data_IF_809173350727
#
_entry.id   IF_809173350727
#
_cell.length_a   1.000
_cell.length_b   1.000
_cell.length_c   1.000
_cell.angle_alpha   90.00
_cell.angle_beta   90.00
_cell.angle_gamma   90.00
#
_symmetry.space_group_name_H-M   'P 1'
#
loop_
_entity.id
_entity.type
_entity.pdbx_description
1 polymer ?
#
# COMPACT_ATOMS: atom_id res chain seq x y z
N UNK A 1 -29.81 22.38 10.45
CA UNK A 1 -28.34 22.40 11.22
C UNK A 1 -28.66 21.14 12.42
N UNK A 2 -28.18 20.67 11.95
CA UNK A 2 -26.36 20.36 11.16
C UNK A 2 -26.73 19.12 9.99
N UNK A 3 -26.21 18.73 8.98
CA UNK A 3 -25.77 18.26 7.76
C UNK A 3 -24.45 17.87 7.88
N UNK A 4 -24.08 16.88 8.32
CA UNK A 4 -22.29 16.69 8.56
C UNK A 4 -22.47 15.37 7.72
N UNK A 5 -22.14 15.32 6.77
CA UNK A 5 -21.62 14.41 5.63
C UNK A 5 -21.23 13.25 6.03
N UNK A 6 -22.26 12.07 5.89
CA UNK A 6 -22.28 10.45 5.93
C UNK A 6 -20.45 10.04 4.48
N UNK A 7 -19.62 10.18 5.15
CA UNK A 7 -18.32 10.01 4.07
C UNK A 7 -17.78 9.19 4.73
N UNK A 8 -17.74 7.51 5.11
CA UNK A 8 -17.17 7.08 6.31
C UNK A 8 -16.79 5.47 5.43
N UNK A 9 -15.45 5.78 5.27
CA UNK A 9 -14.78 4.76 4.31
C UNK A 9 -14.45 3.23 4.82
N UNK A 10 -14.51 2.15 5.10
CA UNK A 10 -13.92 0.81 5.86
C UNK A 10 -13.59 0.12 5.38
N UNK A 11 -13.86 0.29 3.38
CA UNK A 11 -13.09 -0.66 2.54
C UNK A 11 -11.84 -0.17 1.16
N UNK A 12 -10.89 -0.21 1.21
CA UNK A 12 -10.26 0.55 0.23
C UNK A 12 -8.85 -0.50 -0.01
N UNK A 13 -8.03 0.45 -0.90
CA UNK A 13 -6.72 0.66 -1.58
C UNK A 13 -5.82 1.06 -0.59
N UNK A 14 -5.19 -0.04 0.42
CA UNK A 14 -3.94 0.52 1.10
C UNK A 14 -2.85 0.58 0.67
N UNK A 15 -2.19 -0.37 -0.45
CA UNK A 15 -0.77 -0.44 -0.75
C UNK A 15 -1.23 -1.05 -2.34
N UNK A 16 -0.51 -0.63 -3.41
CA UNK A 16 -0.07 -1.11 -4.58
C UNK A 16 1.62 -1.08 -4.88
N UNK A 17 1.81 -2.09 -5.72
CA UNK A 17 3.36 -2.38 -5.90
C UNK A 17 3.52 -2.55 -7.65
N UNK A 18 4.58 -2.23 -7.97
CA UNK A 18 4.62 -2.01 -9.17
C UNK A 18 6.34 -2.72 -9.48
N UNK A 19 6.33 -3.88 -10.32
CA UNK A 19 7.45 -3.76 -11.06
C UNK A 19 8.16 -3.24 -12.63
N UNK A 20 9.31 -2.61 -12.75
CA UNK A 20 9.32 -2.10 -14.03
C UNK A 20 10.92 -1.75 -14.01
N UNK A 21 11.23 -1.43 -15.12
CA UNK A 21 12.86 -0.96 -15.40
C UNK A 21 13.02 0.35 -15.22
N UNK A 22 14.18 1.09 -14.51
CA UNK A 22 14.86 1.85 -13.75
C UNK A 22 14.72 2.50 -14.65
N UNK A 23 15.10 2.93 -15.92
CA UNK A 23 15.04 3.48 -16.67
C UNK A 23 13.82 4.37 -17.08
N UNK A 24 11.91 3.00 -17.66
CA UNK A 24 11.11 3.57 -17.53
C UNK A 24 10.56 4.35 -16.43
N UNK A 25 11.28 3.77 -15.68
CA UNK A 25 10.87 5.31 -13.85
C UNK A 25 11.14 6.28 -14.27
N UNK A 26 12.04 6.07 -14.58
CA UNK A 26 13.05 7.64 -14.58
C UNK A 26 12.41 8.20 -15.61
N UNK A 27 11.95 7.83 -16.88
CA UNK A 27 11.57 8.26 -18.15
C UNK A 27 10.22 9.14 -17.72
N UNK A 28 9.45 8.14 -17.02
CA UNK A 28 7.74 8.43 -16.26
C UNK A 28 8.11 9.60 -15.69
N UNK A 29 8.98 9.63 -14.54
CA UNK A 29 9.39 10.89 -13.50
C UNK A 29 9.72 12.28 -14.29
N UNK A 30 10.45 12.15 -15.25
CA UNK A 30 11.10 12.97 -15.75
C UNK A 30 9.53 13.64 -16.57
N UNK A 31 9.42 12.71 -17.18
CA UNK A 31 8.00 13.58 -18.47
C UNK A 31 7.05 14.20 -17.15
N UNK A 32 6.74 13.89 -15.77
CA UNK A 32 5.88 14.35 -15.04
C UNK A 32 6.54 15.72 -14.19
N UNK A 33 8.12 15.84 -13.95
CA UNK A 33 8.60 16.57 -13.53
C UNK A 33 8.27 18.07 -14.59
N UNK A 34 8.82 17.44 -16.05
CA UNK A 34 8.91 18.70 -16.87
C UNK A 34 7.09 19.11 -16.97
N UNK A 35 5.79 18.45 -16.90
CA UNK A 35 4.65 18.87 -16.68
C UNK A 35 4.48 19.90 -15.82
N UNK A 36 5.02 19.89 -14.55
CA UNK A 36 5.23 20.96 -13.54
C UNK A 36 6.26 22.62 -13.85
N UNK A 37 6.98 22.45 -15.07
CA UNK A 37 7.97 23.11 -15.06
C UNK A 37 7.13 24.38 -15.97
N UNK A 38 7.19 25.51 -16.21
CA UNK A 38 6.98 26.60 -17.01
C UNK A 38 7.76 26.18 -18.43
N UNK A 39 6.88 26.51 -19.39
CA UNK A 39 7.25 26.37 -20.21
C UNK A 39 8.97 26.37 -20.94
N UNK A 40 9.78 27.18 -20.39
CA UNK A 40 11.08 27.86 -20.43
C UNK A 40 11.95 27.00 -20.48
N UNK A 41 12.52 26.44 -21.36
CA UNK A 41 13.43 25.65 -22.28
C UNK A 41 14.74 25.86 -21.15
N UNK A 42 15.37 26.66 -20.72
CA UNK A 42 16.61 26.03 -19.55
C UNK A 42 16.44 25.87 -18.69
N UNK A 43 15.12 25.70 -18.04
CA UNK A 43 14.94 25.59 -16.65
C UNK A 43 14.72 23.86 -16.79
N UNK A 44 13.65 23.40 -18.15
CA UNK A 44 13.71 22.24 -18.46
C UNK A 44 14.96 21.24 -18.80
N UNK A 45 15.68 21.87 -19.31
CA UNK A 45 17.04 21.34 -19.43
C UNK A 45 17.80 20.77 -18.13
N UNK A 46 18.00 22.17 -17.11
CA UNK A 46 18.54 22.06 -15.79
C UNK A 46 17.75 20.50 -15.53
N UNK A 47 16.80 20.37 -15.45
CA UNK A 47 15.77 19.30 -14.46
C UNK A 47 16.16 17.98 -15.11
N UNK A 48 16.39 18.25 -16.48
CA UNK A 48 16.49 16.88 -17.95
C UNK A 48 17.85 16.06 -17.70
N UNK A 49 18.77 16.39 -16.71
CA UNK A 49 20.00 15.89 -16.23
C UNK A 49 20.15 14.74 -15.80
N UNK A 50 20.43 13.30 -15.75
CA UNK A 50 19.84 12.55 -15.23
C UNK A 50 20.85 12.12 -14.32
N UNK A 51 21.30 13.18 -13.61
CA UNK A 51 22.32 13.30 -12.81
C UNK A 51 21.09 13.76 -11.47
N UNK A 52 20.58 14.79 -12.21
CA UNK A 52 19.66 15.67 -11.24
C UNK A 52 18.21 15.04 -11.05
N UNK A 53 17.67 14.46 -11.73
CA UNK A 53 16.95 13.50 -11.10
C UNK A 53 17.08 12.29 -10.16
N UNK A 54 18.64 11.59 -10.41
CA UNK A 54 18.81 10.76 -9.42
C UNK A 54 18.86 11.61 -7.69
N UNK A 55 19.41 12.93 -8.51
CA UNK A 55 19.46 14.00 -7.16
C UNK A 55 18.03 13.95 -6.37
N UNK A 56 17.03 14.14 -7.24
CA UNK A 56 15.77 14.39 -6.41
C UNK A 56 15.26 13.00 -6.31
N UNK A 57 15.62 11.45 -6.60
CA UNK A 57 15.68 10.41 -5.84
C UNK A 57 16.43 10.00 -4.55
N UNK A 58 17.43 11.14 -4.63
CA UNK A 58 19.26 11.06 -3.69
C UNK A 58 18.36 11.44 -2.69
N UNK A 59 17.71 10.37 -1.50
CA UNK A 59 18.78 10.70 -0.19
C UNK A 59 17.55 11.55 0.44
N UNK A 60 16.53 11.39 0.70
CA UNK A 60 15.70 12.55 1.97
C UNK A 60 16.29 11.44 3.00
N UNK A 61 17.77 11.13 3.29
CA UNK A 61 18.66 10.79 4.73
C UNK A 61 17.65 10.67 5.91
N UNK A 62 16.91 11.53 5.83
CA UNK A 62 15.69 12.12 6.85
C UNK A 62 14.33 10.88 6.49
N UNK A 63 15.10 9.55 6.29
CA UNK A 63 13.79 8.16 6.41
C UNK A 63 12.83 8.71 7.54
N UNK A 64 11.66 9.00 7.77
CA UNK A 64 10.27 8.91 8.29
C UNK A 64 10.58 7.78 9.23
N UNK A 65 10.28 7.68 10.59
CA UNK A 65 10.68 6.43 11.31
C UNK A 65 9.66 5.34 10.48
N UNK A 66 8.36 5.67 10.10
CA UNK A 66 7.55 4.81 9.95
C UNK A 66 7.86 4.08 8.51
N UNK A 67 8.46 4.86 7.34
CA UNK A 67 8.81 4.37 6.24
C UNK A 67 10.02 3.58 6.43
N UNK A 68 11.16 3.43 7.43
CA UNK A 68 12.00 2.59 7.63
C UNK A 68 11.37 1.34 8.56
N UNK A 69 10.38 1.58 9.23
CA UNK A 69 9.51 0.08 9.80
C UNK A 69 9.17 -0.49 8.41
N UNK A 70 8.12 0.08 8.05
CA UNK A 70 8.02 -0.11 6.64
C UNK A 70 8.65 -1.17 6.04
N UNK A 71 9.59 -0.65 6.22
CA UNK A 71 10.95 -1.54 4.71
C UNK A 71 11.54 -2.65 5.73
N UNK A 72 12.30 -2.58 6.90
CA UNK A 72 12.47 -3.64 7.71
C UNK A 72 11.64 -4.17 8.20
N UNK A 73 10.06 -4.31 7.93
CA UNK A 73 9.18 -5.09 8.61
C UNK A 73 8.34 -6.06 7.75
N UNK A 74 8.12 -5.04 6.65
CA UNK A 74 6.85 -5.49 5.79
C UNK A 74 7.31 -5.54 4.43
N UNK A 75 8.63 -5.04 4.03
CA UNK A 75 9.65 -5.56 3.09
C UNK A 75 10.53 -6.70 3.22
N UNK A 76 11.07 -7.24 4.33
CA UNK A 76 12.04 -7.53 5.22
C UNK A 76 12.25 -8.85 3.89
N UNK A 77 11.03 -9.88 3.39
CA UNK A 77 10.77 -10.86 2.90
C UNK A 77 11.32 -10.76 1.57
N UNK A 78 11.28 -8.72 0.58
CA UNK A 78 11.80 -8.95 -0.58
C UNK A 78 13.61 -8.49 -0.18
N UNK A 79 14.07 -8.53 0.85
CA UNK A 79 15.62 -7.75 0.88
C UNK A 79 16.21 -9.55 0.94
N UNK A 80 17.32 -9.32 -0.41
CA UNK A 80 18.05 -10.50 -0.42
C UNK A 80 18.72 -11.60 1.03
N UNK A 81 18.34 -12.31 1.22
CA UNK A 81 19.39 -12.86 2.12
C UNK A 81 20.85 -13.07 1.92
N UNK A 82 21.48 -13.11 0.85
CA UNK A 82 22.68 -12.78 0.43
C UNK A 82 22.84 -11.40 -0.66
N UNK A 83 22.90 -10.27 0.03
CA UNK A 83 23.20 -8.92 -0.86
C UNK A 83 24.02 -9.14 -1.66
N UNK A 84 24.21 -9.06 -3.11
CA UNK A 84 25.45 -8.97 -4.07
C UNK A 84 25.96 -7.54 -3.69
N UNK A 85 27.22 -7.74 -3.49
CA UNK A 85 28.71 -6.79 -2.64
C UNK A 85 28.23 -5.54 -3.65
N UNK A 86 28.43 -6.05 -5.45
CA UNK A 86 27.87 -4.82 -6.62
C UNK A 86 27.17 -3.85 -6.57
N UNK A 87 25.72 -4.20 -6.49
CA UNK A 87 24.72 -4.15 -6.25
C UNK A 87 24.27 -4.26 -4.87
N UNK A 88 24.51 -3.79 -3.35
CA UNK A 88 23.73 -4.01 -2.42
C UNK A 88 21.90 -3.22 -2.58
N UNK A 89 20.97 -4.16 -1.82
CA UNK A 89 19.37 -3.54 -1.71
C UNK A 89 19.57 -2.16 -1.13
N UNK A 90 19.02 -1.42 -1.60
CA UNK A 90 18.63 0.05 -1.41
C UNK A 90 17.15 0.61 -1.49
N UNK A 91 16.93 1.53 -0.95
CA UNK A 91 15.57 2.08 -0.53
C UNK A 91 15.49 3.08 -0.37
N UNK A 92 14.62 4.31 -1.86
CA UNK A 92 14.57 5.48 -1.82
C UNK A 92 13.47 5.55 -1.66
N UNK A 93 13.01 6.78 -0.62
CA UNK A 93 12.04 7.22 -0.45
C UNK A 93 11.56 8.64 -1.20
N UNK A 94 10.41 8.84 -2.19
CA UNK A 94 10.08 10.07 -2.55
C UNK A 94 8.95 10.43 -1.71
N UNK A 95 8.84 11.47 -1.03
CA UNK A 95 7.84 12.68 -0.84
C UNK A 95 6.84 13.08 -1.72
N UNK A 96 5.89 12.94 -2.12
CA UNK A 96 5.07 13.60 -2.79
C UNK A 96 4.58 15.18 -2.01
N UNK A 97 4.41 14.93 -1.24
CA UNK A 97 4.49 16.39 -0.42
C UNK A 97 5.37 16.53 0.47
N UNK A 98 5.81 18.07 0.40
CA UNK A 98 6.47 18.99 0.79
C UNK A 98 6.68 18.38 2.85
N UNK A 99 7.81 18.23 3.73
CA UNK A 99 7.43 17.68 4.98
C UNK A 99 6.63 16.54 5.50
N UNK A 100 6.22 16.32 4.59
CA UNK A 100 5.53 14.87 5.10
C UNK A 100 6.27 13.45 5.65
N UNK A 101 5.44 13.16 6.88
CA UNK A 101 6.42 12.61 8.01
C UNK A 101 5.66 11.07 8.03
N UNK A 102 4.62 10.89 7.20
CA UNK A 102 3.61 9.60 6.66
C UNK A 102 3.88 8.48 5.36
N UNK A 103 3.42 7.63 5.65
CA UNK A 103 3.31 6.40 4.43
C UNK A 103 2.58 7.00 3.55
N UNK A 104 2.02 7.37 3.89
CA UNK A 104 0.86 8.31 3.18
C UNK A 104 1.34 9.32 2.16
N UNK A 105 1.22 9.61 0.66
CA UNK A 105 1.58 11.06 -0.33
C UNK A 105 3.52 10.46 -0.07
N UNK A 106 3.72 8.89 -0.35
CA UNK A 106 5.27 8.80 -0.32
C UNK A 106 5.00 7.50 -1.10
N UNK A 107 6.34 7.47 -2.19
CA UNK A 107 6.78 6.41 -3.15
C UNK A 107 7.99 5.66 -2.62
N UNK A 108 7.77 4.50 -2.49
CA UNK A 108 9.36 3.84 -1.71
C UNK A 108 9.59 3.43 -3.39
N UNK A 109 10.89 3.14 -3.68
CA UNK A 109 11.78 2.59 -4.87
C UNK A 109 12.41 1.83 -3.77
N UNK A 110 12.12 0.18 -3.83
CA UNK A 110 13.43 -1.22 -3.74
C UNK A 110 14.26 -1.53 -5.02
N UNK A 111 15.35 -1.23 -4.63
CA UNK A 111 16.65 -1.81 -5.47
C UNK A 111 16.88 -3.04 -4.92
N UNK A 112 17.41 -3.67 -6.14
CA UNK A 112 18.13 -4.81 -5.91
C UNK A 112 17.08 -5.86 -4.65
N UNK A 113 16.21 -5.95 -5.11
CA UNK A 113 15.32 -7.25 -3.95
C UNK A 113 15.33 -8.22 -4.83
N UNK A 114 15.15 -9.60 -4.00
CA UNK A 114 15.19 -10.56 -4.41
C UNK A 114 14.59 -10.81 -6.34
N UNK A 115 13.50 -10.43 -6.12
CA UNK A 115 12.11 -10.33 -7.36
C UNK A 115 13.10 -9.72 -8.29
N UNK A 116 13.80 -8.63 -8.27
CA UNK A 116 14.32 -7.52 -9.20
C UNK A 116 15.15 -8.16 -9.97
N UNK A 117 15.94 -8.72 -8.40
CA UNK A 117 17.22 -9.59 -9.06
C UNK A 117 16.98 -11.11 -10.12
N UNK A 118 15.99 -11.81 -9.53
CA UNK A 118 15.13 -12.94 -10.34
C UNK A 118 14.29 -12.54 -11.83
N UNK A 119 14.22 -11.00 -11.47
CA UNK A 119 13.90 -10.83 -13.11
C UNK A 119 15.04 -10.39 -13.90
N UNK A 120 16.06 -9.87 -13.78
CA UNK A 120 17.36 -9.22 -14.38
C UNK A 120 17.66 -10.55 -14.66
N UNK A 121 18.09 -12.25 -13.92
CA UNK A 121 18.76 -12.98 -14.19
C UNK A 121 18.07 -13.46 -15.41
N UNK A 122 16.62 -13.90 -14.95
CA UNK A 122 15.63 -14.47 -16.63
C UNK A 122 15.73 -13.35 -17.57
N UNK A 123 15.99 -12.65 -17.69
CA UNK A 123 15.99 -11.35 -19.27
C UNK A 123 17.60 -11.39 -19.67
N UNK A 124 18.69 -11.66 -18.96
CA UNK A 124 19.80 -11.55 -19.25
C UNK A 124 20.04 -9.96 -19.50
N UNK A 125 19.68 -9.49 -17.92
CA UNK A 125 20.16 -8.05 -17.85
C UNK A 125 21.06 -7.81 -16.52
N UNK A 126 21.32 -6.56 -16.42
CA UNK A 126 22.19 -6.14 -15.16
C UNK A 126 21.28 -6.19 -14.00
N UNK A 127 21.91 -6.83 -13.08
CA UNK A 127 21.08 -7.07 -11.82
C UNK A 127 20.16 -5.52 -11.05
N UNK A 128 20.50 -4.69 -11.00
CA UNK A 128 20.27 -3.02 -11.18
C UNK A 128 19.41 -2.68 -12.02
N UNK A 129 19.03 -3.69 -13.46
CA UNK A 129 17.81 -2.74 -14.37
C UNK A 129 16.75 -2.62 -13.76
N UNK A 130 16.01 -3.38 -12.85
CA UNK A 130 14.58 -3.57 -12.90
C UNK A 130 14.45 -2.69 -11.03
N UNK A 131 13.80 -2.29 -10.72
CA UNK A 131 13.27 -1.74 -9.63
C UNK A 131 11.86 -2.20 -9.04
N UNK A 132 11.04 -2.40 -7.58
CA UNK A 132 9.89 -2.23 -7.52
C UNK A 132 9.87 -0.87 -6.63
N UNK A 133 8.62 -0.33 -6.91
CA UNK A 133 8.12 1.04 -6.72
C UNK A 133 6.80 0.09 -5.99
N UNK A 134 6.32 1.29 -5.10
CA UNK A 134 5.25 0.39 -3.65
C UNK A 134 5.29 2.36 -3.45
N UNK A 135 3.37 2.31 -3.59
CA UNK A 135 2.87 3.48 -2.64
C UNK A 135 2.20 2.94 -1.78
N UNK A 136 2.50 2.75 -0.64
CA UNK A 136 2.18 2.44 0.71
C UNK A 136 0.83 3.79 0.97
N UNK A 137 -0.28 3.46 2.07
CA UNK A 137 -1.00 4.12 3.19
C UNK A 137 -1.95 4.52 2.37
N UNK A 138 -2.28 4.28 0.68
CA UNK A 138 -3.26 4.16 -0.29
C UNK A 138 -4.65 4.18 0.81
N UNK A 139 -5.25 3.96 1.76
CA UNK A 139 -5.83 3.57 3.00
C UNK A 139 -5.50 3.91 4.27
N UNK A 140 -5.49 5.13 4.24
CA UNK A 140 -5.61 5.64 5.65
C UNK A 140 -6.21 6.70 6.45
N UNK A 141 -7.32 6.49 6.73
CA UNK A 141 -8.61 7.28 7.53
C UNK A 141 -8.44 8.58 8.55
N UNK A 142 -6.62 8.44 8.97
CA UNK A 142 -5.92 9.17 9.86
C UNK A 142 -5.42 10.23 8.91
N UNK A 143 -4.82 10.08 7.46
CA UNK A 143 -4.32 11.24 7.05
C UNK A 143 -5.22 11.24 5.75
N UNK A 144 -4.74 12.71 5.22
CA UNK A 144 -5.10 13.35 3.65
C UNK A 144 -4.64 12.31 2.54
N UNK A 145 -4.90 11.73 1.27
CA UNK A 145 -4.24 11.40 0.13
C UNK A 145 -4.51 12.33 -0.49
N UNK A 146 -3.60 12.90 -0.90
CA UNK A 146 -3.40 14.13 -2.19
C UNK A 146 -3.59 13.83 -3.03
N UNK A 147 -4.33 14.29 -4.17
CA UNK A 147 -4.62 14.45 -5.67
C UNK A 147 -3.19 14.25 -6.76
N UNK A 148 -2.16 14.58 -6.21
CA UNK A 148 -1.25 14.50 -6.80
C UNK A 148 -0.31 13.19 -6.39
N UNK A 149 -0.49 12.14 -5.07
CA UNK A 149 -0.25 11.09 -5.09
C UNK A 149 -1.10 10.05 -5.93
N UNK A 150 -2.34 10.12 -5.85
CA UNK A 150 -3.34 9.77 -7.15
C UNK A 150 -3.25 9.90 -8.54
N UNK A 151 -2.88 11.09 -8.86
CA UNK A 151 -2.06 11.30 -10.21
C UNK A 151 -0.88 10.80 -10.57
N UNK A 152 -0.38 10.56 -9.79
CA UNK A 152 1.23 9.46 -9.87
C UNK A 152 1.28 7.98 -9.92
N UNK A 153 0.10 7.91 -9.09
CA UNK A 153 -0.23 6.24 -9.10
C UNK A 153 -1.22 6.04 -10.43
N UNK A 154 -2.17 6.52 -10.75
CA UNK A 154 -2.68 6.09 -11.99
C UNK A 154 -1.82 6.45 -13.10
N UNK A 155 -0.66 7.46 -13.28
CA UNK A 155 0.08 7.17 -14.51
C UNK A 155 0.97 5.96 -14.33
N UNK A 156 1.15 5.67 -13.21
CA UNK A 156 2.11 4.43 -13.72
C UNK A 156 1.28 3.22 -13.96
N UNK A 157 0.21 3.09 -12.93
CA UNK A 157 -0.60 1.88 -13.14
C UNK A 157 -1.12 1.47 -14.82
N UNK A 158 -1.31 3.15 -15.54
CA UNK A 158 -1.67 2.57 -16.55
C UNK A 158 -0.77 2.35 -17.95
N UNK A 159 0.79 2.37 -17.28
CA UNK A 159 1.62 1.98 -17.83
C UNK A 159 2.87 0.89 -17.46
N UNK A 160 3.16 0.40 -16.29
CA UNK A 160 2.88 -0.48 -15.56
C UNK A 160 2.31 -1.99 -15.64
N UNK A 161 2.86 -2.97 -15.08
CA UNK A 161 2.08 -4.10 -14.59
C UNK A 161 1.92 -3.83 -13.12
N UNK A 162 1.30 -4.29 -12.53
CA UNK A 162 0.90 -4.29 -11.05
C UNK A 162 1.39 -5.47 -10.33
N UNK A 163 2.30 -5.45 -9.63
CA UNK A 163 3.00 -6.68 -8.83
C UNK A 163 1.94 -7.37 -7.99
N UNK A 164 1.50 -6.79 -7.02
CA UNK A 164 0.73 -6.47 -5.87
C UNK A 164 -0.32 -6.10 -5.55
N UNK A 165 -1.09 -6.01 -4.83
CA UNK A 165 -1.96 -5.32 -4.17
C UNK A 165 -2.20 -5.60 -2.45
N UNK A 166 -2.91 -4.44 -1.91
CA UNK A 166 -2.89 -4.84 -0.39
C UNK A 166 -4.60 -4.32 -0.47
N UNK A 167 -5.49 -5.03 0.10
CA UNK A 167 -6.73 -4.90 0.02
C UNK A 167 -6.85 -4.48 1.57
N UNK A 168 -7.27 -3.80 2.24
CA UNK A 168 -8.04 -3.34 3.82
C UNK A 168 -9.61 -3.00 3.52
N UNK A 169 -9.73 -3.49 5.41
CA UNK A 169 -11.51 -3.83 5.51
C UNK A 169 -11.04 -2.97 7.18
N UNK A 170 -11.56 -1.68 7.38
CA UNK A 170 -11.30 -1.62 9.10
C UNK A 170 -13.09 -1.55 9.65
N UNK A 171 -13.10 -2.11 10.87
CA UNK A 171 -14.28 -2.73 11.46
C UNK A 171 -14.08 -2.68 12.77
N UNK A 172 -14.62 -2.50 13.48
CA UNK A 172 -14.95 -2.83 15.09
C UNK A 172 -15.61 -3.92 15.53
N UNK A 173 -14.31 -4.00 16.40
CA UNK A 173 -14.37 -5.31 17.47
C UNK A 173 -13.90 -5.29 18.89
N UNK A 174 -15.33 -5.29 20.23
CA UNK A 174 -14.39 -4.49 20.78
C UNK A 174 -13.65 -5.75 22.10
N UNK A 175 -13.36 -6.41 21.25
CA UNK A 175 -12.33 -7.86 21.76
C UNK A 175 -11.13 -7.56 21.31
N UNK A 176 -9.91 -7.65 22.04
CA UNK A 176 -8.78 -7.71 21.59
C UNK A 176 -8.33 -8.54 21.02
N UNK A 177 -7.44 -8.39 19.77
CA UNK A 177 -6.99 -8.85 18.56
C UNK A 177 -6.13 -10.20 19.25
N UNK A 178 -5.39 -10.11 20.31
CA UNK A 178 -4.53 -10.71 21.43
C UNK A 178 -5.32 -11.88 22.36
N UNK A 179 -7.05 -11.53 21.89
CA UNK A 179 -7.23 -12.54 22.99
C UNK A 179 -7.91 -14.10 22.39
N UNK A 180 -7.47 -14.86 23.55
CA UNK A 180 -8.26 -16.07 23.29
C UNK A 180 -9.03 -16.96 22.17
N UNK A 181 -9.96 -16.44 22.46
CA UNK A 181 -10.90 -15.89 21.96
C UNK A 181 -11.09 -15.66 20.11
N UNK A 182 -10.69 -14.40 20.40
CA UNK A 182 -10.55 -13.55 18.74
C UNK A 182 -9.35 -14.32 18.04
N UNK A 183 -8.43 -14.95 18.70
CA UNK A 183 -7.38 -15.72 17.90
C UNK A 183 -8.42 -17.25 17.59
N UNK A 184 -8.68 -18.18 18.52
CA UNK A 184 -9.51 -19.06 18.23
C UNK A 184 -10.48 -19.02 17.13
N UNK A 185 -11.52 -17.89 16.73
CA UNK A 185 -12.38 -17.82 16.09
C UNK A 185 -11.37 -17.52 14.73
N UNK A 186 -10.69 -16.40 14.63
CA UNK A 186 -9.41 -16.27 13.41
C UNK A 186 -9.03 -17.28 13.11
N UNK A 187 -8.71 -18.05 13.26
CA UNK A 187 -8.35 -19.18 13.20
C UNK A 187 -8.82 -20.41 12.43
N UNK A 188 -10.11 -20.60 13.43
CA UNK A 188 -11.16 -21.19 12.50
C UNK A 188 -11.77 -20.67 11.05
N UNK A 189 -12.26 -19.21 10.93
CA UNK A 189 -11.97 -18.48 10.24
C UNK A 189 -11.36 -18.75 8.74
N UNK A 190 -10.12 -18.80 9.32
CA UNK A 190 -8.56 -19.31 7.77
C UNK A 190 -8.58 -20.20 7.82
N UNK A 191 -9.10 -21.24 8.46
CA UNK A 191 -8.42 -22.87 8.39
C UNK A 191 -8.07 -23.56 6.82
N UNK A 192 -9.13 -22.90 6.30
CA UNK A 192 -9.64 -23.00 4.76
C UNK A 192 -8.27 -22.56 4.18
N UNK A 193 -8.20 -21.42 4.42
CA UNK A 193 -7.20 -21.11 3.59
C UNK A 193 -5.45 -21.31 3.98
N UNK A 194 -5.25 -21.94 5.44
CA UNK A 194 -4.11 -22.35 5.97
C UNK A 194 -3.63 -23.34 5.29
N UNK A 195 -2.45 -23.70 4.82
CA UNK A 195 -1.87 -25.01 4.17
C UNK A 195 -1.28 -25.59 5.42
N UNK A 196 -0.68 -25.24 6.60
CA UNK A 196 -0.45 -26.20 7.54
C UNK A 196 -1.00 -24.98 8.77
N UNK A 197 -1.27 -25.90 10.27
CA UNK A 197 -1.27 -25.05 11.00
C UNK A 197 -0.70 -24.39 11.96
N UNK A 198 0.67 -24.82 11.53
CA UNK A 198 1.89 -23.42 11.89
C UNK A 198 2.52 -22.23 10.83
N UNK A 199 1.12 -21.82 9.85
CA UNK A 199 1.25 -20.52 8.90
C UNK A 199 0.77 -19.43 9.65
N UNK A 200 0.15 -19.73 11.00
CA UNK A 200 -0.36 -18.27 11.68
C UNK A 200 0.90 -17.76 12.67
N UNK A 201 1.19 -16.91 12.35
CA UNK A 201 1.86 -16.13 13.24
C UNK A 201 1.05 -15.09 13.92
N UNK A 202 1.19 -15.33 15.62
CA UNK A 202 0.95 -14.39 16.45
C UNK A 202 1.51 -13.79 16.77
N UNK A 203 1.52 -11.98 16.97
CA UNK A 203 2.66 -10.81 17.69
C UNK A 203 1.69 -9.71 17.79
N UNK A 204 1.87 -9.83 19.21
CA UNK A 204 1.28 -8.51 20.48
C UNK A 204 -0.41 -8.20 19.52
N UNK A 205 -0.87 -7.36 19.18
CA UNK A 205 -1.78 -7.06 18.68
C UNK A 205 -2.55 -7.30 17.48
N UNK A 206 -1.66 -8.61 17.03
CA UNK A 206 -1.65 -9.02 15.46
C UNK A 206 -1.81 -10.14 14.89
N UNK A 207 -2.42 -10.73 14.26
CA UNK A 207 -2.81 -12.00 13.72
C UNK A 207 -2.16 -12.40 11.92
N UNK A 208 -1.02 -13.15 11.51
CA UNK A 208 -0.84 -13.12 10.27
C UNK A 208 -1.25 -14.41 10.18
N UNK A 209 -1.20 -14.44 8.49
CA UNK A 209 -1.62 -15.96 7.54
C UNK A 209 -0.82 -15.68 6.68
N UNK A 210 0.72 -16.13 6.67
CA UNK A 210 1.46 -15.76 5.66
C UNK A 210 1.37 -17.17 4.52
N UNK A 211 1.80 -17.30 3.38
CA UNK A 211 1.50 -18.19 2.34
C UNK A 211 0.68 -18.77 2.73
N UNK A 212 -0.78 -18.60 2.24
CA UNK A 212 -2.38 -19.14 2.32
C UNK A 212 -2.08 -19.92 0.64
N UNK A 213 -3.36 -20.88 0.97
CA UNK A 213 -3.54 -21.66 -0.62
C UNK A 213 -3.96 -20.36 -1.20
N UNK A 214 -2.97 -20.25 -3.02
CA UNK A 214 -3.76 -18.97 -3.25
C UNK A 214 -4.70 -18.48 -4.12
N UNK A 215 -5.92 -18.93 -3.38
CA UNK A 215 -7.34 -18.34 -3.91
C UNK A 215 -6.99 -17.01 -4.41
N UNK A 216 -7.26 -16.58 -5.55
CA UNK A 216 -7.39 -15.76 -6.46
C UNK A 216 -5.85 -15.08 -6.23
N UNK A 217 -4.62 -15.61 -6.42
CA UNK A 217 -3.73 -15.05 -6.22
C UNK A 217 -3.29 -14.22 -4.82
N UNK A 218 -4.15 -14.72 -3.42
CA UNK A 218 -3.92 -14.51 -2.13
C UNK A 218 -2.38 -14.96 -1.87
N UNK A 219 -1.36 -14.17 -0.80
CA UNK A 219 -0.22 -14.06 -0.51
C UNK A 219 -0.46 -13.63 0.98
N UNK A 220 -1.55 -13.18 1.70
CA UNK A 220 -1.22 -12.90 2.98
C UNK A 220 -2.50 -12.19 3.48
N UNK A 221 -2.78 -12.99 4.55
CA UNK A 221 -4.16 -12.20 5.54
C UNK A 221 -3.14 -11.70 7.01
N UNK A 222 -3.72 -10.82 7.18
CA UNK A 222 -3.19 -9.88 8.43
C UNK A 222 -4.47 -9.09 9.21
N UNK A 223 -4.87 -9.60 10.09
CA UNK A 223 -5.94 -8.78 11.33
C UNK A 223 -4.94 -8.32 12.43
N UNK A 224 -5.30 -6.83 12.66
CA UNK A 224 -5.06 -6.39 13.75
C UNK A 224 -5.79 -4.88 14.41
N UNK A 225 -5.40 -4.75 15.70
CA UNK A 225 -5.41 -3.30 16.45
C UNK A 225 -5.14 -2.17 15.28
N UNK A 226 -5.89 -1.42 15.03
CA UNK A 226 -5.62 -0.42 14.02
C UNK A 226 -5.79 0.81 14.93
N UNK A 227 -6.92 1.11 16.08
CA UNK A 227 -6.50 2.30 17.36
C UNK A 227 -5.22 2.47 17.64
N UNK A 228 -4.90 1.05 18.44
CA UNK A 228 -3.27 0.58 18.93
C UNK A 228 -2.07 1.05 18.18
N UNK A 229 -2.42 0.82 16.99
CA UNK A 229 -1.16 1.11 16.26
C UNK A 229 -1.07 1.98 15.72
N UNK A 230 -2.41 3.44 15.57
CA UNK A 230 -1.51 4.70 15.62
C UNK A 230 -1.92 5.58 16.73
N UNK A 231 -2.37 5.03 17.55
CA UNK A 231 -2.17 5.92 18.84
C UNK A 231 -0.79 5.20 19.39
N UNK A 232 -0.49 3.94 19.76
CA UNK A 232 0.51 3.70 20.31
C UNK A 232 1.96 4.17 19.30
N UNK A 233 1.94 3.75 18.36
CA UNK A 233 3.26 2.87 17.38
C UNK A 233 3.42 3.98 16.65
N UNK A 234 2.18 5.06 16.11
CA UNK A 234 2.08 6.13 15.30
C UNK A 234 2.13 7.60 16.22
N UNK A 235 1.72 8.01 17.65
CA UNK A 235 1.12 8.55 18.46
C UNK A 235 0.62 9.68 17.95
N UNK A 236 -0.53 9.48 17.22
CA UNK A 236 -1.62 10.42 16.72
C UNK A 236 -2.81 10.45 17.56
N UNK A 237 -3.05 11.43 17.27
CA UNK A 237 -4.54 11.80 18.25
C UNK A 237 -5.92 11.13 17.37
N UNK A 238 -5.78 10.15 17.78
CA UNK A 238 -7.38 8.90 17.07
C UNK A 238 -8.37 9.77 17.92
N UNK A 239 -9.76 10.10 17.18
CA UNK A 239 -10.66 9.78 18.25
C UNK A 239 -11.10 8.63 19.16
N UNK A 240 -11.61 9.27 20.42
CA UNK A 240 -11.43 7.62 20.90
C UNK A 240 -12.90 6.72 21.31
N UNK A 241 -14.06 7.35 20.32
CA UNK A 241 -14.68 6.44 19.53
C UNK A 241 -14.43 5.86 18.71
N UNK A 242 -13.50 5.35 18.51
CA UNK A 242 -12.43 4.33 17.53
C UNK A 242 -11.26 3.58 18.33
N UNK A 243 -11.40 3.39 19.34
CA UNK A 243 -10.86 3.17 20.65
C UNK A 243 -10.97 0.63 20.00
N UNK A 244 -12.11 0.71 19.53
CA UNK A 244 -12.49 -0.83 18.66
C UNK A 244 -12.31 -1.12 17.72
N UNK A 245 -11.56 0.21 16.89
CA UNK A 245 -11.11 0.23 15.35
C UNK A 245 -9.89 -0.85 15.12
N UNK A 246 -10.35 -2.18 14.26
CA UNK A 246 -9.48 -2.98 13.83
C UNK A 246 -9.86 -2.73 12.18
N UNK A 247 -8.31 -3.85 11.68
CA UNK A 247 -8.34 -3.84 10.67
C UNK A 247 -8.13 -5.34 9.80
N UNK A 248 -8.77 -6.00 8.86
CA UNK A 248 -8.29 -6.78 8.25
C UNK A 248 -7.74 -6.27 6.70
N UNK A 249 -6.54 -6.52 6.75
CA UNK A 249 -5.93 -6.59 5.45
C UNK A 249 -4.89 -7.95 4.89
N UNK A 250 -5.82 -7.85 3.27
CA UNK A 250 -5.22 -9.08 2.94
C UNK A 250 -4.60 -8.64 1.42
N UNK A 251 -2.96 -9.28 1.15
CA UNK A 251 -2.28 -9.04 -0.23
C UNK A 251 -2.36 -9.83 -1.14
N UNK A 252 -2.61 -9.60 -2.29
CA UNK A 252 -2.96 -10.57 -3.63
C UNK A 252 -2.00 -9.92 -4.49
N UNK A 253 -1.28 -11.09 -5.19
CA UNK A 253 -0.39 -11.13 -6.57
C UNK A 253 -1.60 -11.01 -7.49
N UNK A 254 -0.77 -9.66 -8.03
CA UNK A 254 -1.81 -9.54 -9.59
C UNK A 254 -0.57 -9.91 -10.88
N UNK A 255 0.20 -9.59 -10.98
CA UNK A 255 1.37 -9.84 -11.86
C UNK A 255 0.67 -9.09 -13.72
N UNK A 256 -0.54 -8.32 -13.74
CA UNK A 256 -0.96 -7.87 -15.60
C UNK A 256 -1.53 -6.31 -14.85
N UNK A 257 -1.37 -5.70 -16.02
CA UNK A 257 -2.29 -4.72 -16.01
C UNK A 257 -3.23 -4.73 -15.50
N UNK A 258 -2.86 -3.62 -14.75
CA UNK A 258 -4.31 -3.05 -13.76
C UNK A 258 -5.79 -3.13 -14.67
N UNK A 259 -5.92 -2.45 -15.71
CA UNK A 259 -7.38 -2.57 -16.54
C UNK A 259 -7.81 -3.96 -16.73
N UNK A 260 -7.09 -5.11 -17.18
CA UNK A 260 -7.08 -6.43 -17.35
C UNK A 260 -7.62 -6.64 -15.94
N UNK A 261 -6.57 -6.81 -14.88
CA UNK A 261 -7.58 -7.32 -13.88
C UNK A 261 -8.66 -6.82 -13.14
N UNK A 262 -9.06 -5.21 -13.17
CA UNK A 262 -10.01 -5.25 -13.23
C UNK A 262 -11.47 -5.88 -14.24
N UNK A 263 -11.13 -5.27 -15.36
CA UNK A 263 -11.62 -6.66 -16.27
C UNK A 263 -11.84 -7.92 -16.37
N UNK A 264 -10.87 -8.89 -15.87
CA UNK A 264 -11.29 -9.54 -15.71
C UNK A 264 -11.89 -10.23 -14.60
N UNK A 265 -12.45 -9.37 -13.83
CA UNK A 265 -13.25 -9.92 -12.33
C UNK A 265 -12.76 -10.08 -11.46
N UNK A 266 -11.12 -9.91 -11.66
CA UNK A 266 -10.35 -10.92 -10.65
C UNK A 266 -10.56 -9.61 -9.40
N UNK A 267 -10.23 -8.84 -9.62
CA UNK A 267 -10.32 -7.45 -8.65
C UNK A 267 -11.98 -7.68 -7.92
N UNK A 268 -13.09 -7.93 -8.24
CA UNK A 268 -13.72 -8.41 -7.75
C UNK A 268 -14.05 -9.63 -6.80
N UNK A 269 -13.29 -10.97 -7.54
CA UNK A 269 -13.06 -12.25 -6.43
C UNK A 269 -12.20 -11.55 -5.19
N UNK A 270 -11.18 -10.91 -5.10
CA UNK A 270 -10.55 -10.50 -3.88
C UNK A 270 -10.90 -9.43 -2.82
N UNK A 271 -12.17 -8.63 -3.17
CA UNK A 271 -13.13 -8.06 -2.29
C UNK A 271 -13.59 -8.95 -1.90
N UNK A 272 -14.79 -9.96 -2.97
CA UNK A 272 -15.42 -10.90 -1.97
C UNK A 272 -14.96 -11.94 -1.32
N UNK A 273 -13.57 -12.03 -1.26
CA UNK A 273 -13.23 -13.14 -0.46
C UNK A 273 -12.49 -11.97 1.16
N UNK A 274 -12.19 -11.05 0.89
CA UNK A 274 -12.10 -9.74 2.16
C UNK A 274 -13.27 -9.47 2.86
N UNK A 275 -14.55 -9.68 2.18
CA UNK A 275 -16.19 -9.42 2.76
C UNK A 275 -16.64 -10.55 3.08
N UNK A 276 -16.25 -11.83 3.00
CA UNK A 276 -16.68 -13.26 3.40
C UNK A 276 -15.80 -13.37 4.73
N UNK A 277 -14.25 -13.05 4.57
CA UNK A 277 -13.52 -13.55 5.95
C UNK A 277 -14.20 -12.28 6.55
N UNK A 278 -14.20 -11.04 6.72
CA UNK A 278 -15.07 -9.98 7.31
C UNK A 278 -16.32 -10.52 8.01
N UNK A 279 -17.42 -10.74 7.42
CA UNK A 279 -18.66 -11.64 7.95
C UNK A 279 -18.52 -13.09 8.88
N UNK A 280 -17.50 -13.83 8.62
CA UNK A 280 -17.35 -14.87 9.34
C UNK A 280 -16.47 -14.11 10.80
N UNK A 281 -15.86 -13.20 10.55
CA UNK A 281 -15.27 -12.34 11.66
C UNK A 281 -16.15 -11.95 12.54
N UNK A 282 -17.54 -12.40 12.14
CA UNK A 282 -18.33 -11.24 12.70
C UNK A 282 -17.86 -9.56 12.46
N UNK A 283 -17.36 -9.09 11.75
CA UNK A 283 -16.80 -7.81 11.56
C UNK A 283 -18.10 -6.63 11.84
N UNK A 284 -18.44 -6.57 13.06
CA UNK A 284 -19.40 -4.78 12.76
C UNK A 284 -18.67 -3.94 12.56
N UNK A 285 -18.41 -3.97 10.98
CA UNK A 285 -18.69 -2.30 10.32
C UNK A 285 -18.97 -1.41 11.52
N UNK A 286 -18.78 -0.64 12.24
CA UNK A 286 -18.99 0.46 12.91
C UNK A 286 -19.75 1.62 12.86
N UNK A 287 -19.80 1.24 10.89
CA UNK A 287 -21.01 2.77 10.38
C UNK A 287 -21.36 1.96 9.01
N UNK A 288 -22.07 0.65 8.83
CA UNK A 288 -22.04 -0.10 7.38
C UNK A 288 -20.91 -0.37 6.98
N UNK A 289 -21.23 -1.18 5.97
CA UNK A 289 -20.40 -1.67 4.89
C UNK A 289 -20.52 -0.89 3.67
N UNK A 290 -19.74 0.50 3.95
CA UNK A 290 -19.84 1.33 2.57
C UNK A 290 -18.56 0.86 1.49
N UNK A 291 -18.96 0.28 0.37
CA UNK A 291 -18.04 0.35 -0.42
C UNK A 291 -17.89 1.24 -1.52
N UNK A 292 -19.05 2.64 -1.16
CA UNK A 292 -18.08 3.92 -1.71
C UNK A 292 -16.95 4.26 -1.96
N UNK A 293 -16.03 3.41 -0.62
CA UNK A 293 -15.13 4.24 -0.33
C UNK A 293 -13.58 3.73 -1.69
N UNK A 294 -13.81 2.39 -2.12
CA UNK A 294 -13.12 1.91 -2.90
C UNK A 294 -13.98 2.44 -4.06
N UNK A 295 -14.83 2.37 -4.49
CA UNK A 295 -15.53 3.63 -5.67
C UNK A 295 -15.46 4.32 -5.95
N UNK A 296 -14.96 5.35 -4.68
CA UNK A 296 -14.33 6.52 -4.71
C UNK A 296 -13.07 6.37 -5.32
N UNK A 297 -12.02 5.56 -4.33
CA UNK A 297 -10.61 5.28 -5.22
C UNK A 297 -10.40 5.45 -6.27
N UNK A 298 -11.38 3.94 -6.72
CA UNK A 298 -11.16 3.77 -8.25
C UNK A 298 -11.52 4.88 -9.19
N UNK A 299 -12.83 5.77 -8.59
CA UNK A 299 -13.44 6.29 -9.57
C UNK A 299 -12.31 7.37 -9.28
N UNK A 300 -11.55 7.94 -9.02
CA UNK A 300 -10.56 9.13 -8.72
C UNK A 300 -9.16 8.73 -9.35
N UNK A 301 -9.00 7.39 -9.41
CA UNK A 301 -7.81 6.85 -10.25
C UNK A 301 -8.64 6.25 -12.22
N UNK A 302 -9.81 6.07 -12.17
CA UNK A 302 -10.45 6.45 -13.41
C UNK A 302 -10.57 7.50 -14.01
N UNK A 303 -10.49 8.83 -13.30
CA UNK A 303 -10.83 10.12 -13.60
C UNK A 303 -9.93 11.09 -12.90
N UNK A 304 -8.89 11.49 -13.89
CA UNK A 304 -8.29 12.96 -13.51
C UNK A 304 -8.56 14.20 -13.45
N UNK A 305 -9.30 14.23 -14.20
CA UNK A 305 -10.24 15.59 -13.72
C UNK A 305 -11.34 16.05 -12.30
N UNK A 306 -11.66 14.77 -11.72
CA UNK A 306 -12.24 14.29 -10.38
C UNK A 306 -11.35 14.13 -9.25
N UNK A 307 -10.02 14.05 -9.59
CA UNK A 307 -8.87 13.41 -8.80
C UNK A 307 -9.32 14.57 -7.48
N UNK A 308 -9.36 14.92 -6.60
CA UNK A 308 -9.33 15.69 -5.21
C UNK A 308 -8.97 14.71 -4.19
N UNK A 309 -8.42 15.34 -3.06
CA UNK A 309 -7.94 15.13 -2.22
C UNK A 309 -8.66 14.07 -1.40
N UNK A 310 -8.06 13.68 -0.84
CA UNK A 310 -8.99 12.12 0.14
C UNK A 310 -8.45 12.66 1.66
N UNK A 311 -9.71 13.43 2.37
CA UNK A 311 -9.44 14.05 3.73
C UNK A 311 -9.09 12.74 4.99
N UNK A 312 -8.57 12.80 6.03
CA UNK A 312 -8.67 12.27 7.04
C UNK A 312 -10.18 12.76 7.64
N UNK A 313 -10.83 11.56 8.44
CA UNK A 313 -11.96 11.37 9.58
C UNK A 313 -11.69 10.83 10.70
N UNK A 314 -10.27 10.00 10.80
CA UNK A 314 -10.42 9.82 11.77
C UNK A 314 -10.00 10.74 12.98
N UNK A 315 -8.99 11.97 12.67
CA UNK A 315 -8.54 12.16 13.79
C UNK A 315 -9.11 13.41 14.56
N UNK A 316 -8.79 13.53 15.49
CA UNK A 316 -9.24 14.78 16.78
C UNK A 316 -8.93 16.30 15.80
N UNK A 317 -10.24 17.10 15.35
CA UNK A 317 -10.10 18.35 15.00
C UNK A 317 -9.01 19.31 15.37
#
# INVERSE_FOLDING_TARGET
>A
MLEASNNNYSLGLDTQVFVTSKYKLCKMLKKMALERLPKDKALRLEVLEEKNLFNMLKTVNDTTKQANHFINHKCRHLIPAKPCKKHPFQASILKIEQNNRFLSNTMIVLENTTKTYALARKNHKRLNTYVMVIFPGLHQPSKNINAKTLKLLRKLRDKIVTDSIDLALDFSLKSEVSSPEIRTKTKKVLEHLAKRNRDFNYYHQSIYLNKPRPISGLQRVLLYDKYQKQTNFHAEPIKEELKDWKRLELTFKVGMKWDKFVESGRLQECINLLENLAIELEACTPFGVDTSALDNQLKKLKDLRICTDIPAWAKVA
#
